data_IF_309725928978
#
_entry.id   IF_309725928978
#
_cell.length_a   1.000
_cell.length_b   1.000
_cell.length_c   1.000
_cell.angle_alpha   90.00
_cell.angle_beta   90.00
_cell.angle_gamma   90.00
#
_symmetry.space_group_name_H-M   'P 1'
#
loop_
_entity.id
_entity.type
_entity.pdbx_description
1 polymer ?
#
# COMPACT_ATOMS: atom_id res chain seq x y z
N UNK A 1 2.83 3.34 -12.28
CA UNK A 1 1.86 3.93 -11.99
C UNK A 1 1.12 5.44 -12.86
N UNK A 2 2.15 6.10 -12.82
CA UNK A 2 2.08 7.46 -13.55
C UNK A 2 1.67 7.68 -14.96
N UNK A 3 2.67 6.63 -15.93
CA UNK A 3 2.51 5.68 -16.95
C UNK A 3 0.72 4.92 -17.34
N UNK A 4 0.16 4.87 -15.86
CA UNK A 4 -1.15 4.35 -15.80
C UNK A 4 -2.49 5.40 -15.48
N UNK A 5 -1.80 6.76 -15.66
CA UNK A 5 -2.37 8.17 -15.30
C UNK A 5 -3.27 8.33 -14.03
N UNK A 6 -2.09 7.95 -13.23
CA UNK A 6 -2.28 8.15 -11.80
C UNK A 6 -1.23 9.57 -11.35
N UNK A 7 -1.97 10.62 -10.74
CA UNK A 7 -1.15 11.49 -9.83
C UNK A 7 -0.73 10.56 -8.57
N UNK A 8 0.62 10.90 -8.45
CA UNK A 8 1.11 9.92 -7.51
C UNK A 8 1.99 11.35 -6.40
N UNK A 9 1.78 10.69 -5.28
CA UNK A 9 2.16 11.84 -4.31
C UNK A 9 3.04 11.19 -3.07
N UNK A 10 4.05 11.05 -2.48
CA UNK A 10 4.61 10.58 -0.92
C UNK A 10 3.54 11.48 0.09
N UNK A 11 3.03 10.71 1.13
CA UNK A 11 2.59 11.48 2.15
C UNK A 11 3.50 11.15 3.58
N UNK A 12 2.77 11.86 4.57
CA UNK A 12 3.28 11.73 5.82
C UNK A 12 1.56 11.92 6.40
N UNK A 13 2.07 10.82 7.78
CA UNK A 13 0.76 11.17 8.83
C UNK A 13 1.40 11.05 10.16
N UNK A 14 1.26 11.77 11.02
CA UNK A 14 2.36 12.32 11.77
C UNK A 14 3.03 11.62 11.59
N UNK A 15 4.55 11.18 12.59
CA UNK A 15 6.06 10.88 11.94
C UNK A 15 5.76 9.49 10.79
N UNK A 16 4.94 8.85 10.53
CA UNK A 16 4.34 7.96 9.56
C UNK A 16 4.50 8.29 8.32
N UNK A 17 5.48 7.84 7.28
CA UNK A 17 5.55 7.69 5.95
C UNK A 17 4.31 6.67 5.54
N UNK A 18 3.92 7.52 4.42
CA UNK A 18 3.22 6.68 3.27
C UNK A 18 4.48 6.71 2.04
N UNK A 19 4.32 5.89 1.63
CA UNK A 19 5.31 5.23 0.08
C UNK A 19 4.81 6.48 -0.82
N UNK A 20 3.36 5.87 -0.64
CA UNK A 20 2.59 6.16 -2.33
C UNK A 20 1.27 6.41 -1.65
N UNK A 21 0.67 7.71 -2.48
CA UNK A 21 -0.89 8.03 -2.30
C UNK A 21 -1.52 8.49 -3.91
N UNK A 22 -1.65 7.04 -4.52
CA UNK A 22 -2.28 7.04 -5.91
C UNK A 22 -3.63 7.74 -6.16
N UNK A 23 -3.98 8.86 -7.25
CA UNK A 23 -5.10 9.12 -7.38
C UNK A 23 -5.47 9.55 -9.02
N UNK A 24 -6.99 9.17 -9.04
CA UNK A 24 -7.04 9.14 -10.47
C UNK A 24 -8.59 8.84 -10.51
N UNK A 25 -9.31 10.17 -11.30
CA UNK A 25 -10.71 10.31 -11.47
C UNK A 25 -11.58 10.21 -10.29
N UNK A 26 -11.21 11.23 -8.89
CA UNK A 26 -11.63 11.10 -7.93
C UNK A 26 -11.51 9.73 -7.03
N UNK A 27 -10.97 8.51 -7.55
CA UNK A 27 -10.32 7.56 -6.60
C UNK A 27 -9.29 7.99 -6.03
N UNK A 28 -8.56 7.61 -5.07
CA UNK A 28 -7.61 7.47 -4.16
C UNK A 28 -7.53 5.84 -4.01
N UNK A 29 -6.09 5.39 -3.62
CA UNK A 29 -5.32 4.02 -2.91
C UNK A 29 -3.95 4.45 -2.21
N UNK A 30 -3.94 4.20 -1.49
CA UNK A 30 -2.38 4.35 -0.01
C UNK A 30 -1.70 2.83 -0.63
N UNK A 31 -0.32 3.15 -0.52
CA UNK A 31 0.68 1.81 -0.99
C UNK A 31 1.74 2.28 -0.04
N UNK A 32 2.00 1.26 0.88
CA UNK A 32 3.31 0.66 1.54
C UNK A 32 4.10 -0.24 0.30
N UNK A 33 5.33 -0.16 0.68
CA UNK A 33 6.54 -1.21 -0.23
C UNK A 33 6.94 -1.88 0.69
N UNK A 34 6.78 -3.40 1.08
CA UNK A 34 7.78 -4.11 1.74
C UNK A 34 8.52 -5.66 0.82
N UNK A 35 10.05 -5.31 1.29
CA UNK A 35 10.56 -6.54 0.23
C UNK A 35 10.05 -8.05 0.96
N UNK A 36 10.29 -8.24 2.38
CA UNK A 36 9.88 -9.21 2.80
C UNK A 36 9.38 -8.61 3.90
N UNK A 37 8.16 -9.72 4.33
CA UNK A 37 7.47 -9.31 6.17
C UNK A 37 7.57 -10.81 7.00
N UNK A 38 9.43 -10.38 7.39
CA UNK A 38 9.42 -11.64 8.08
C UNK A 38 9.10 -11.77 9.30
N UNK A 39 8.78 -10.23 10.26
CA UNK A 39 8.30 -10.95 12.01
C UNK A 39 7.04 -9.77 11.66
N UNK A 40 6.31 -9.63 13.03
CA UNK A 40 5.18 -9.17 13.21
C UNK A 40 5.74 -7.36 13.70
N UNK A 41 6.55 -7.52 13.95
CA UNK A 41 7.92 -5.86 13.90
C UNK A 41 7.58 -5.32 12.39
N UNK A 42 7.93 -6.08 11.66
CA UNK A 42 8.05 -5.51 10.02
C UNK A 42 6.83 -5.33 9.82
N UNK A 43 5.81 -6.53 10.03
CA UNK A 43 4.43 -6.03 9.33
C UNK A 43 3.93 -4.58 10.21
N UNK A 44 4.07 -4.48 11.61
CA UNK A 44 3.66 -3.37 12.11
C UNK A 44 3.73 -2.22 11.74
N UNK A 45 5.08 -1.93 11.42
CA UNK A 45 5.74 -1.06 11.09
C UNK A 45 4.86 -0.53 9.35
N UNK A 46 5.08 -1.57 8.72
CA UNK A 46 4.56 -1.27 7.16
C UNK A 46 2.79 -1.06 6.95
N UNK A 47 1.91 -1.57 8.20
CA UNK A 47 0.83 -1.51 8.81
C UNK A 47 0.29 -0.04 8.59
N UNK A 48 1.22 0.24 10.18
CA UNK A 48 0.87 1.42 11.15
C UNK A 48 0.58 2.73 10.24
N UNK A 49 0.77 3.19 9.13
CA UNK A 49 0.98 4.48 8.33
C UNK A 49 -0.76 4.61 7.90
N UNK A 50 -0.72 2.85 7.34
CA UNK A 50 -2.25 2.60 7.06
C UNK A 50 -3.43 2.60 7.77
N UNK A 51 -3.36 2.27 8.67
CA UNK A 51 -4.24 2.14 9.95
C UNK A 51 -4.72 3.62 10.26
N UNK A 52 -3.35 4.47 10.58
CA UNK A 52 -4.20 6.17 10.86
C UNK A 52 -4.78 7.07 9.97
N UNK A 53 -5.32 6.20 8.50
CA UNK A 53 -5.91 6.42 7.48
C UNK A 53 -7.56 6.50 7.69
N UNK A 54 -8.31 7.31 8.31
CA UNK A 54 -9.26 6.94 8.44
C UNK A 54 -10.52 7.52 7.31
N UNK A 55 -10.13 6.67 6.41
CA UNK A 55 -11.06 6.74 5.10
C UNK A 55 -11.53 5.13 4.62
N UNK A 56 -12.23 5.24 3.43
CA UNK A 56 -12.64 3.91 3.25
C UNK A 56 -11.75 3.68 1.87
N UNK A 57 -10.52 4.31 1.56
CA UNK A 57 -10.28 3.95 0.04
C UNK A 57 -9.71 2.76 0.27
N UNK A 58 -8.86 2.24 -0.64
CA UNK A 58 -8.03 1.45 -1.24
C UNK A 58 -6.81 1.31 -0.20
N UNK A 59 -6.12 -0.11 0.69
CA UNK A 59 -4.44 0.44 0.96
C UNK A 59 -4.14 -0.76 1.21
N UNK A 60 -3.19 -1.23 0.66
CA UNK A 60 -1.99 -2.19 0.08
C UNK A 60 -0.60 -2.15 1.00
N UNK A 61 -0.36 -2.93 1.49
CA UNK A 61 1.10 -3.39 1.21
C UNK A 61 1.49 -4.03 0.39
N UNK A 62 2.16 -3.84 -0.36
CA UNK A 62 2.85 -4.28 -1.91
C UNK A 62 4.36 -5.19 -1.62
N UNK A 63 4.64 -6.24 -1.95
CA UNK A 63 5.58 -7.37 -1.01
C UNK A 63 6.43 -7.62 -2.23
N UNK A 64 7.45 -8.49 -2.40
CA UNK A 64 8.09 -9.34 -3.34
C UNK A 64 7.90 -10.81 -3.05
N UNK A 65 6.99 -10.93 -1.81
CA UNK A 65 6.66 -12.56 -1.09
C UNK A 65 5.87 -12.99 -1.63
N UNK A 66 5.66 -13.32 -2.84
CA UNK A 66 4.11 -14.03 -3.70
C UNK A 66 3.13 -14.48 -3.01
N UNK A 67 3.71 -15.44 -1.43
CA UNK A 67 3.08 -16.60 -0.80
C UNK A 67 3.14 -15.51 0.53
N UNK A 68 2.85 -14.22 0.37
CA UNK A 68 2.49 -13.27 1.87
C UNK A 68 0.93 -13.25 1.49
N UNK A 69 0.11 -13.62 2.65
CA UNK A 69 -1.06 -13.63 2.38
C UNK A 69 -1.37 -12.41 3.89
N UNK A 70 -1.27 -11.63 4.16
CA UNK A 70 -1.94 -10.93 5.12
C UNK A 70 -3.16 -10.36 5.11
N UNK A 71 -4.00 -10.47 5.58
CA UNK A 71 -5.29 -9.36 6.00
C UNK A 71 -5.30 -8.78 7.31
N UNK A 72 -5.41 -7.29 7.34
CA UNK A 72 -5.27 -6.85 8.55
C UNK A 72 -6.43 -5.47 8.51
N UNK A 73 -7.64 -4.98 8.90
CA UNK A 73 -8.16 -4.10 9.11
C UNK A 73 -8.54 -3.64 8.36
N UNK A 74 -9.16 -4.87 7.15
CA UNK A 74 -9.35 -4.36 5.78
C UNK A 74 -8.17 -4.07 4.49
N UNK A 75 -7.33 -3.72 5.10
CA UNK A 75 -5.82 -3.93 4.02
C UNK A 75 -5.10 -4.82 3.97
N UNK A 76 -4.72 -5.34 2.38
CA UNK A 76 -3.97 -6.46 2.07
C UNK A 76 -2.55 -6.43 1.81
N UNK A 77 -1.96 -7.23 2.16
CA UNK A 77 -0.42 -7.64 1.27
C UNK A 77 -0.83 -8.15 0.21
N UNK A 78 -0.40 -7.78 -0.91
CA UNK A 78 -0.37 -8.01 -2.31
C UNK A 78 1.01 -7.96 -3.31
N UNK A 79 1.22 -8.97 -4.00
CA UNK A 79 2.61 -9.33 -4.61
C UNK A 79 2.58 -8.01 -5.62
N UNK A 80 4.21 -7.68 -5.40
CA UNK A 80 4.28 -6.34 -5.98
C UNK A 80 3.88 -6.75 -7.85
N UNK A 81 4.59 -8.00 -8.09
CA UNK A 81 4.35 -7.86 -9.74
C UNK A 81 3.20 -8.09 -10.53
N UNK A 82 1.90 -8.56 -9.78
CA UNK A 82 0.75 -9.06 -10.08
C UNK A 82 -0.04 -7.39 -10.11
N UNK A 83 0.35 -6.43 -8.97
CA UNK A 83 -0.19 -5.35 -9.21
C UNK A 83 0.68 -4.18 -10.12
N UNK A 84 1.56 -4.87 -10.70
CA UNK A 84 2.22 -4.34 -11.80
C UNK A 84 1.74 -4.71 -13.13
N UNK A 85 1.45 -5.69 -13.53
CA UNK A 85 0.94 -6.61 -14.29
C UNK A 85 -0.77 -6.36 -14.85
N UNK A 86 -1.87 -6.12 -13.44
CA UNK A 86 -2.91 -5.52 -13.43
C UNK A 86 -3.15 -4.34 -14.49
N UNK A 87 -4.21 -4.70 -15.26
CA UNK A 87 -4.86 -4.04 -16.22
C UNK A 87 -5.33 -2.48 -15.23
N UNK A 88 -5.28 -1.49 -16.04
CA UNK A 88 -5.18 -0.16 -15.03
C UNK A 88 -7.06 0.03 -15.17
#
# INVERSE_FOLDING_TARGET
MRTRGYTVHVGKIDDLKIDFIAERRGKRMYIQLAYLLPDTRTIDREFAPLEKIQDNYPKFVLTFDEFQNIERNGMYTKYLLDFLLEKP
#
